data_IF_275367555793
#
_entry.id   IF_275367555793
#
_cell.length_a   1.000
_cell.length_b   1.000
_cell.length_c   1.000
_cell.angle_alpha   90.00
_cell.angle_beta   90.00
_cell.angle_gamma   90.00
#
_symmetry.space_group_name_H-M   'P 1'
#
loop_
_entity.id
_entity.type
_entity.pdbx_description
1 polymer ?
#
# COMPACT_ATOMS: atom_id res chain seq x y z
N UNK A 1 -28.42 18.28 15.00
CA UNK A 1 -27.08 17.72 15.59
C UNK A 1 -26.60 17.65 13.84
N UNK A 2 -25.43 18.08 14.61
CA UNK A 2 -24.36 17.98 13.17
C UNK A 2 -23.51 16.66 13.03
N UNK A 3 -23.50 15.98 11.71
CA UNK A 3 -22.89 15.02 11.34
C UNK A 3 -21.37 14.95 11.82
N UNK A 4 -20.81 16.20 12.40
CA UNK A 4 -19.01 16.00 12.21
C UNK A 4 -18.73 15.50 13.72
N UNK A 5 -19.35 15.69 14.63
CA UNK A 5 -19.15 15.48 16.16
C UNK A 5 -19.00 14.06 16.05
N UNK A 6 -19.52 12.83 15.40
CA UNK A 6 -19.45 11.80 15.46
C UNK A 6 -17.90 11.50 15.19
N UNK A 7 -17.21 11.89 14.25
CA UNK A 7 -15.56 11.71 13.83
C UNK A 7 -14.79 11.89 15.28
N UNK A 8 -14.94 12.89 15.84
CA UNK A 8 -13.89 13.38 16.96
C UNK A 8 -13.68 12.46 18.16
N UNK A 9 -14.49 11.46 18.38
CA UNK A 9 -14.95 10.30 19.85
C UNK A 9 -13.43 9.58 19.19
N UNK A 10 -12.87 9.50 20.70
CA UNK A 10 -11.63 8.83 20.36
C UNK A 10 -11.63 7.65 20.39
N UNK A 11 -12.99 6.90 20.82
CA UNK A 11 -13.67 5.62 20.81
C UNK A 11 -13.61 5.41 19.39
N UNK A 12 -14.42 5.98 18.29
CA UNK A 12 -13.99 5.93 16.76
C UNK A 12 -12.58 5.25 16.16
N UNK A 13 -11.56 5.88 16.49
CA UNK A 13 -10.09 6.14 16.19
C UNK A 13 -9.51 4.22 16.75
N UNK A 14 -10.24 4.56 18.18
CA UNK A 14 -10.00 2.74 18.78
C UNK A 14 -11.06 1.73 18.36
N UNK A 15 -11.85 1.93 17.77
CA UNK A 15 -12.53 0.88 16.98
C UNK A 15 -12.35 0.77 15.76
N UNK A 16 -11.69 1.44 14.81
CA UNK A 16 -11.14 1.33 13.44
C UNK A 16 -9.80 1.16 13.67
N UNK A 17 -9.22 0.85 14.95
CA UNK A 17 -7.62 0.62 14.96
C UNK A 17 -7.80 -0.80 14.97
N UNK A 18 -8.81 -1.30 16.32
CA UNK A 18 -9.46 -2.97 16.37
C UNK A 18 -10.06 -3.71 15.18
N UNK A 19 -10.81 -2.80 14.67
CA UNK A 19 -11.10 -3.09 13.48
C UNK A 19 -9.88 -3.60 12.15
N UNK A 20 -9.19 -2.84 12.46
CA UNK A 20 -7.54 -3.39 10.97
C UNK A 20 -6.91 -4.09 11.88
N UNK A 21 -6.68 -4.19 13.37
CA UNK A 21 -6.11 -6.06 13.61
C UNK A 21 -6.90 -6.47 13.14
N UNK A 22 -7.68 -6.74 13.65
CA UNK A 22 -9.08 -8.02 13.50
C UNK A 22 -8.83 -8.26 11.58
N UNK A 23 -8.77 -7.72 10.69
CA UNK A 23 -8.67 -7.65 9.61
C UNK A 23 -7.41 -8.23 9.35
N UNK A 24 -6.30 -7.90 9.81
CA UNK A 24 -4.70 -8.04 9.66
C UNK A 24 -4.54 -9.85 10.11
N UNK A 25 -5.37 -9.84 11.33
CA UNK A 25 -5.38 -11.13 11.93
C UNK A 25 -6.30 -11.81 11.21
N UNK A 26 -7.42 -11.68 10.51
CA UNK A 26 -8.06 -12.93 9.32
C UNK A 26 -7.18 -12.78 8.25
N UNK A 27 -6.51 -12.11 7.85
CA UNK A 27 -5.63 -11.92 6.74
C UNK A 27 -4.43 -12.86 6.78
N UNK A 28 -3.82 -13.08 8.57
CA UNK A 28 -2.64 -13.53 8.77
C UNK A 28 -3.11 -15.40 8.92
N UNK A 29 -4.47 -15.49 9.43
CA UNK A 29 -5.09 -16.33 9.67
C UNK A 29 -5.80 -17.30 8.66
N UNK A 30 -6.14 -16.47 7.73
CA UNK A 30 -6.74 -17.24 5.73
C UNK A 30 -5.48 -18.00 4.84
N UNK A 31 -4.04 -17.17 5.48
CA UNK A 31 -2.76 -17.70 5.09
C UNK A 31 -2.32 -19.10 4.88
N UNK A 32 -2.80 -19.07 6.68
CA UNK A 32 -2.26 -20.36 6.93
C UNK A 32 -2.88 -21.32 6.53
N UNK A 33 -4.46 -21.67 6.16
CA UNK A 33 -5.45 -22.83 5.59
C UNK A 33 -4.93 -23.49 4.82
N UNK A 34 -4.21 -24.11 4.55
CA UNK A 34 -3.83 -25.34 3.15
C UNK A 34 -3.61 -24.98 1.80
N UNK A 35 -3.02 -24.13 1.68
CA UNK A 35 -2.75 -24.17 -0.06
C UNK A 35 -1.34 -24.83 -0.39
N UNK A 36 -1.55 -25.91 -0.85
CA UNK A 36 -0.24 -27.21 -1.08
C UNK A 36 0.68 -25.64 -1.89
N UNK A 37 2.13 -25.72 -1.79
CA UNK A 37 3.40 -25.33 -1.84
C UNK A 37 3.11 -24.39 -3.40
N UNK A 38 2.73 -23.19 -2.95
CA UNK A 38 2.46 -21.86 -3.65
C UNK A 38 3.78 -21.11 -3.08
N UNK A 39 5.30 -20.97 -3.44
CA UNK A 39 6.01 -20.20 -2.85
C UNK A 39 5.66 -18.82 -3.01
N UNK A 40 5.34 -17.87 -2.30
CA UNK A 40 5.36 -17.14 -1.91
C UNK A 40 6.52 -16.26 -1.00
N UNK A 41 6.45 -14.86 -1.62
CA UNK A 41 7.46 -13.82 -1.49
C UNK A 41 7.13 -13.11 -0.31
N UNK A 42 8.47 -13.23 0.74
CA UNK A 42 8.18 -11.99 1.74
C UNK A 42 9.52 -11.11 1.54
N UNK A 43 9.56 -9.36 1.43
CA UNK A 43 10.42 -9.05 1.44
C UNK A 43 10.25 -7.35 1.90
N UNK A 44 11.02 -6.59 1.94
CA UNK A 44 11.46 -4.90 1.57
C UNK A 44 11.13 -4.61 0.76
N UNK A 45 10.40 -3.02 0.50
CA UNK A 45 10.13 -2.49 -0.25
C UNK A 45 10.68 -0.97 0.28
N UNK A 46 11.54 0.06 -1.25
CA UNK A 46 11.70 1.23 -0.97
C UNK A 46 11.02 1.92 -2.42
N UNK A 47 10.29 3.29 -2.05
CA UNK A 47 9.81 3.51 -3.08
C UNK A 47 9.53 5.45 -3.26
N UNK A 48 9.39 5.83 -4.02
CA UNK A 48 9.66 7.26 -3.88
C UNK A 48 8.49 7.70 -4.64
N UNK A 49 7.74 8.49 -4.01
CA UNK A 49 6.17 8.97 -4.79
C UNK A 49 6.20 10.68 -4.92
N UNK A 50 5.58 10.83 -5.94
CA UNK A 50 5.69 12.14 -6.50
C UNK A 50 4.06 12.60 -6.09
N UNK A 51 3.50 13.00 -5.51
CA UNK A 51 2.21 13.44 -4.98
C UNK A 51 2.13 14.52 -3.76
N UNK A 52 1.45 15.78 -4.73
CA UNK A 52 1.16 16.94 -4.13
C UNK A 52 3.04 17.43 -3.80
N UNK A 53 3.57 16.54 -3.35
CA UNK A 53 5.58 17.15 -2.81
C UNK A 53 6.09 15.63 -3.19
N UNK A 54 7.36 15.36 -2.88
CA UNK A 54 7.91 14.37 -2.50
C UNK A 54 7.82 13.38 -1.51
N UNK A 55 7.63 12.05 -1.73
CA UNK A 55 7.13 11.41 -0.71
C UNK A 55 8.12 10.31 -0.67
N UNK A 56 9.01 9.58 0.36
CA UNK A 56 9.94 8.53 0.55
C UNK A 56 8.77 7.37 1.11
N UNK A 57 8.84 6.10 0.57
CA UNK A 57 8.02 5.23 1.29
C UNK A 57 9.01 4.13 1.81
N UNK A 58 9.17 3.46 2.71
CA UNK A 58 9.78 2.37 3.04
C UNK A 58 8.95 1.37 3.91
N UNK A 59 9.17 0.02 3.60
CA UNK A 59 7.93 -1.00 4.12
C UNK A 59 8.63 -2.19 3.98
N UNK A 60 7.44 -3.30 4.00
CA UNK A 60 7.87 -4.64 3.97
C UNK A 60 6.57 -5.01 3.16
N UNK A 61 6.69 -5.96 2.49
CA UNK A 61 5.54 -7.04 1.51
C UNK A 61 5.72 -8.21 1.56
N UNK A 62 4.30 -8.76 1.27
CA UNK A 62 4.12 -10.08 1.15
C UNK A 62 3.43 -10.65 0.05
N UNK A 63 3.88 -11.04 -0.99
CA UNK A 63 3.54 -11.55 -2.82
C UNK A 63 3.16 -12.87 -2.67
N UNK A 64 1.95 -12.69 -2.88
CA UNK A 64 1.15 -14.24 -3.36
C UNK A 64 1.49 -14.92 -4.70
N UNK A 65 2.07 -15.42 -5.68
CA UNK A 65 1.29 -16.24 -7.00
C UNK A 65 0.44 -16.89 -6.40
N UNK A 66 -0.83 -16.48 -7.96
CA UNK A 66 -1.82 -17.73 -7.78
C UNK A 66 -1.89 -18.19 -9.02
N UNK A 67 -3.01 -19.28 -8.95
CA UNK A 67 -3.21 -20.41 -10.43
C UNK A 67 -1.49 -20.92 -10.99
N UNK A 68 -0.76 -21.01 -10.55
CA UNK A 68 0.06 -21.53 -11.23
C UNK A 68 1.46 -20.42 -11.91
N UNK A 69 1.19 -19.67 -11.07
CA UNK A 69 2.05 -18.79 -11.43
C UNK A 69 1.48 -17.48 -12.28
N UNK A 70 -0.13 -17.68 -12.79
CA UNK A 70 -0.11 -16.78 -13.79
C UNK A 70 -1.19 -15.52 -13.75
N UNK A 71 -0.96 -15.44 -12.05
CA UNK A 71 -1.68 -14.12 -11.71
C UNK A 71 -0.73 -13.84 -10.09
N UNK A 72 -0.38 -12.52 -9.88
CA UNK A 72 -0.01 -12.67 -8.19
C UNK A 72 -0.65 -11.51 -7.75
N UNK A 73 -0.80 -10.97 -6.38
CA UNK A 73 -1.73 -10.62 -5.37
C UNK A 73 0.06 -10.19 -4.18
N UNK A 74 0.41 -8.90 -4.11
CA UNK A 74 0.87 -8.32 -3.00
C UNK A 74 0.01 -7.62 -2.13
N UNK A 75 0.68 -7.69 -1.05
CA UNK A 75 0.16 -6.81 0.05
C UNK A 75 1.20 -6.43 0.84
N UNK A 76 1.21 -4.82 0.93
CA UNK A 76 2.29 -4.04 1.60
C UNK A 76 1.93 -3.23 2.37
N UNK A 77 2.96 -2.99 3.53
CA UNK A 77 2.77 -1.89 4.89
C UNK A 77 3.82 -1.31 4.71
N UNK A 78 4.02 0.00 4.38
CA UNK A 78 4.89 1.27 4.46
C UNK A 78 4.97 2.26 5.69
N UNK A 79 6.29 2.89 5.67
CA UNK A 79 6.23 4.10 6.14
C UNK A 79 6.35 5.69 5.54
N UNK A 80 5.44 5.90 4.75
CA UNK A 80 5.69 6.94 4.21
C UNK A 80 6.02 7.99 4.55
N UNK A 81 7.73 8.95 4.39
CA UNK A 81 7.97 10.11 4.68
C UNK A 81 8.07 10.89 4.11
N UNK A 82 7.04 12.15 4.43
CA UNK A 82 6.99 13.58 4.04
C UNK A 82 7.86 14.66 4.31
N UNK A 83 8.57 15.42 3.76
CA UNK A 83 8.57 16.91 4.36
C UNK A 83 7.93 18.11 3.65
N UNK A 84 6.69 18.81 4.32
CA UNK A 84 6.22 19.65 3.88
C UNK A 84 6.30 20.84 5.39
N UNK A 85 6.33 21.81 4.50
CA UNK A 85 6.19 23.36 5.64
C UNK A 85 7.45 23.19 6.73
N UNK A 86 8.50 22.48 6.63
CA UNK A 86 10.01 22.36 7.59
C UNK A 86 9.15 21.75 8.74
N UNK A 87 8.87 20.59 8.24
CA UNK A 87 7.85 19.86 9.25
C UNK A 87 8.09 18.08 9.24
N UNK A 88 8.82 17.17 9.68
CA UNK A 88 8.96 15.57 9.01
C UNK A 88 7.65 15.40 9.09
N UNK A 89 7.08 14.63 8.92
CA UNK A 89 5.45 13.51 8.84
C UNK A 89 6.03 12.01 8.11
N UNK A 90 5.82 11.39 9.03
CA UNK A 90 5.47 10.01 8.94
C UNK A 90 3.90 9.54 8.90
N UNK A 91 3.45 9.02 7.72
CA UNK A 91 2.22 8.45 7.87
C UNK A 91 2.24 7.55 6.97
N UNK A 92 1.60 6.35 7.94
CA UNK A 92 1.11 4.95 7.47
C UNK A 92 0.11 4.71 6.43
N UNK A 93 0.92 3.66 5.74
CA UNK A 93 0.41 3.34 4.62
C UNK A 93 -0.10 2.06 4.42
N UNK A 94 -1.15 1.49 3.76
CA UNK A 94 -1.37 -0.15 3.37
C UNK A 94 -1.95 -0.12 1.75
N UNK A 95 -0.99 -1.01 1.36
CA UNK A 95 -1.23 -1.43 -0.34
C UNK A 95 -1.90 -2.75 -0.53
N UNK A 96 -2.54 -2.84 -1.59
CA UNK A 96 -2.98 -4.04 -2.29
C UNK A 96 -2.34 -3.94 -3.95
N UNK A 97 -1.58 -4.63 -4.18
CA UNK A 97 -1.49 -4.75 -5.64
C UNK A 97 -1.74 -6.37 -6.30
N UNK A 98 -2.14 -5.76 -7.47
CA UNK A 98 -2.78 -7.42 -8.13
C UNK A 98 -1.94 -7.31 -9.65
N UNK A 99 -1.68 -8.17 -9.95
CA UNK A 99 -0.61 -8.76 -10.99
C UNK A 99 -1.69 -9.47 -11.83
N UNK A 100 -2.27 -9.17 -13.56
CA UNK A 100 -2.90 -10.28 -14.05
C UNK A 100 -2.30 -10.87 -14.55
N UNK A 101 -1.23 -10.95 -14.76
CA UNK A 101 0.21 -11.93 -15.67
C UNK A 101 1.82 -11.89 -15.00
N UNK A 102 2.08 -12.96 -14.45
CA UNK A 102 3.15 -12.59 -13.51
C UNK A 102 4.09 -13.22 -14.11
N UNK A 103 3.79 -14.07 -15.15
CA UNK A 103 5.09 -14.98 -15.78
C UNK A 103 5.75 -14.34 -16.77
N UNK A 104 5.72 -13.07 -16.89
CA UNK A 104 6.43 -12.36 -18.13
C UNK A 104 7.30 -11.40 -17.10
N UNK A 105 8.61 -10.98 -18.00
CA UNK A 105 9.46 -9.89 -17.18
C UNK A 105 9.04 -8.33 -17.06
N UNK A 106 7.83 -8.05 -17.82
CA UNK A 106 7.12 -7.14 -17.76
C UNK A 106 5.93 -7.47 -17.58
N UNK A 107 5.45 -6.90 -16.26
CA UNK A 107 4.18 -7.46 -15.44
C UNK A 107 3.67 -5.70 -14.90
N UNK A 108 2.25 -5.79 -15.83
CA UNK A 108 1.31 -4.56 -16.05
C UNK A 108 0.42 -4.97 -14.16
N UNK A 109 0.48 -3.88 -13.63
CA UNK A 109 -0.53 -4.46 -12.13
C UNK A 109 -1.35 -3.16 -12.00
N UNK A 110 -2.18 -3.34 -11.10
CA UNK A 110 -3.06 -2.38 -10.40
C UNK A 110 -2.88 -2.20 -8.82
N UNK A 111 -2.82 -1.14 -8.60
CA UNK A 111 -2.54 -0.64 -6.97
C UNK A 111 -3.65 -0.13 -6.14
N UNK A 112 -3.92 -0.17 -5.11
CA UNK A 112 -4.65 0.80 -4.21
C UNK A 112 -3.85 0.75 -3.06
N UNK A 113 -3.77 1.79 -2.82
CA UNK A 113 -2.72 2.48 -1.74
C UNK A 113 -3.76 3.24 -1.16
N UNK A 114 -3.82 2.92 0.38
CA UNK A 114 -4.72 3.65 1.57
C UNK A 114 -3.52 3.71 2.57
N UNK A 115 -4.09 5.26 2.78
CA UNK A 115 -3.71 5.89 4.02
C UNK A 115 -4.51 6.54 5.37
N UNK A 116 -4.31 7.20 6.09
CA UNK A 116 -5.35 7.57 7.07
C UNK A 116 -6.28 8.77 6.39
N UNK A 117 -5.21 9.31 5.50
CA UNK A 117 -5.97 11.01 4.77
C UNK A 117 -6.29 10.30 3.48
N UNK A 118 -5.86 9.73 2.18
CA UNK A 118 -6.00 9.54 1.01
C UNK A 118 -6.16 7.78 0.71
N UNK A 119 -7.10 7.76 -0.66
CA UNK A 119 -7.29 6.06 -1.35
C UNK A 119 -6.34 7.08 -2.59
N UNK A 120 -5.38 6.17 -3.18
CA UNK A 120 -4.63 6.10 -3.85
C UNK A 120 -4.90 5.17 -5.25
N UNK A 121 -5.66 5.15 -6.11
CA UNK A 121 -5.63 3.80 -7.03
C UNK A 121 -4.59 4.33 -8.20
N UNK A 122 -3.72 3.01 -8.58
CA UNK A 122 -2.57 3.11 -9.55
C UNK A 122 -2.92 2.22 -10.39
N UNK A 123 -2.15 2.63 -11.83
CA UNK A 123 -1.29 1.31 -12.60
C UNK A 123 -0.66 1.33 -12.99
N UNK A 124 -0.01 0.56 -13.55
CA UNK A 124 1.54 0.52 -13.71
C UNK A 124 2.25 -0.84 -14.42
N UNK A 125 3.75 -0.98 -14.27
CA UNK A 125 4.10 -1.35 -15.32
C UNK A 125 5.56 -2.52 -13.38
N UNK A 126 5.82 -3.65 -13.96
CA UNK A 126 6.88 -4.08 -12.51
C UNK A 126 7.76 -5.04 -13.46
N UNK A 127 9.35 -4.58 -13.04
CA UNK A 127 9.98 -5.43 -14.00
C UNK A 127 10.51 -6.90 -13.11
N UNK A 128 10.16 -7.63 -13.63
CA UNK A 128 10.08 -8.94 -12.55
C UNK A 128 9.56 -8.96 -11.31
N UNK A 129 8.40 -8.23 -10.86
CA UNK A 129 8.57 -7.62 -9.56
C UNK A 129 9.15 -6.95 -8.67
N UNK A 130 10.67 -6.62 -9.21
CA UNK A 130 11.28 -5.91 -8.30
C UNK A 130 11.49 -4.53 -8.89
N UNK A 131 11.50 -3.77 -9.92
CA UNK A 131 11.50 -2.70 -10.32
C UNK A 131 9.82 -2.58 -10.94
N UNK A 132 9.14 -1.24 -10.04
CA UNK A 132 7.95 -1.28 -10.12
C UNK A 132 7.69 0.44 -11.01
N UNK A 133 6.85 1.00 -11.82
CA UNK A 133 6.43 1.96 -12.00
C UNK A 133 5.47 2.26 -11.77
N UNK A 134 4.41 3.11 -11.50
CA UNK A 134 3.05 3.21 -11.03
C UNK A 134 2.84 4.66 -11.60
N UNK A 135 1.39 5.19 -12.07
CA UNK A 135 0.58 6.28 -12.03
C UNK A 135 -0.61 5.90 -11.72
N UNK A 136 -0.82 6.84 -10.73
CA UNK A 136 -2.22 6.71 -10.16
C UNK A 136 -3.07 8.41 -9.74
N UNK A 137 -4.13 8.31 -9.56
CA UNK A 137 -4.59 9.78 -8.81
C UNK A 137 -5.10 9.68 -7.70
N UNK A 138 -4.98 10.49 -6.28
CA UNK A 138 -4.74 10.24 -4.71
C UNK A 138 -6.24 11.40 -4.84
N UNK A 139 -7.17 10.56 -4.00
CA UNK A 139 -8.16 10.94 -3.35
C UNK A 139 -8.09 11.14 -2.31
N UNK A 140 -8.90 12.23 -1.35
CA UNK A 140 -9.06 12.78 -0.11
C UNK A 140 -9.71 11.84 0.23
N UNK A 141 -9.71 11.53 1.34
CA UNK A 141 -10.66 10.54 2.35
C UNK A 141 -11.10 11.92 3.48
N UNK A 142 -9.83 12.57 4.24
CA UNK A 142 -10.02 13.11 5.65
C UNK A 142 -8.82 14.25 5.48
N UNK A 143 -9.23 15.48 5.32
CA UNK A 143 -8.49 16.77 5.43
C UNK A 143 -8.24 16.55 6.65
N UNK A 144 -6.70 16.98 7.17
CA UNK A 144 -6.21 17.99 8.13
C UNK A 144 -5.93 19.05 8.48
N UNK A 145 -6.49 19.78 9.06
CA UNK A 145 -6.58 21.15 9.26
C UNK A 145 -4.86 21.89 8.90
N UNK A 146 -3.83 21.22 9.27
CA UNK A 146 -2.78 21.79 9.25
C UNK A 146 -1.73 21.14 8.20
N UNK A 147 -2.60 20.45 7.35
CA UNK A 147 -1.52 19.30 6.18
C UNK A 147 -2.25 19.70 4.85
N UNK A 148 -1.53 19.89 4.04
CA UNK A 148 -1.79 20.50 2.28
C UNK A 148 -2.18 18.92 1.99
N UNK A 149 -3.57 18.88 1.72
CA UNK A 149 -4.11 17.87 1.09
C UNK A 149 -3.15 16.52 -0.04
N UNK A 150 -2.81 15.37 0.16
CA UNK A 150 -2.61 14.74 -0.35
C UNK A 150 -3.31 14.19 -1.15
N UNK A 151 -3.38 14.81 -2.42
CA UNK A 151 -4.32 14.08 -3.66
C UNK A 151 -3.66 14.86 -4.72
N UNK A 152 -4.53 14.26 -5.96
CA UNK A 152 -4.19 14.67 -7.16
C UNK A 152 -2.85 13.87 -7.93
N UNK A 153 -2.70 13.78 -8.94
CA UNK A 153 -2.30 12.68 -9.89
C UNK A 153 -0.38 12.84 -9.37
N UNK A 154 -0.32 11.42 -9.62
CA UNK A 154 1.03 10.74 -8.78
C UNK A 154 1.65 9.76 -9.48
N UNK A 155 2.80 9.55 -9.54
CA UNK A 155 4.00 8.98 -10.22
C UNK A 155 4.90 8.32 -8.81
N UNK A 156 5.10 7.05 -9.15
CA UNK A 156 5.40 6.17 -8.37
C UNK A 156 6.42 5.61 -9.01
N UNK A 157 8.11 5.22 -8.29
CA UNK A 157 9.11 3.94 -8.70
C UNK A 157 9.44 3.98 -7.29
N UNK A 158 9.21 2.47 -7.71
CA UNK A 158 9.83 1.34 -6.39
C UNK A 158 10.60 0.04 -6.87
N UNK A 159 11.42 0.05 -5.49
CA UNK A 159 12.13 -1.45 -5.87
C UNK A 159 11.79 -2.30 -4.62
N UNK A 160 11.47 -3.12 -4.83
CA UNK A 160 11.16 -4.56 -4.07
C UNK A 160 12.62 -5.39 -3.45
N UNK A 161 12.94 -5.94 -2.67
CA UNK A 161 13.98 -6.77 -2.33
C UNK A 161 13.54 -8.24 -1.83
N UNK A 162 13.40 -8.83 -2.44
CA UNK A 162 13.38 -10.32 -2.03
C UNK A 162 14.03 -10.85 -0.52
N UNK A 163 13.22 -11.23 0.50
CA UNK A 163 14.37 -11.50 1.74
C UNK A 163 14.36 -13.57 1.71
N UNK A 164 13.26 -14.08 1.10
CA UNK A 164 13.08 -15.39 1.02
C UNK A 164 13.27 -16.49 -0.69
N UNK A 165 14.16 -15.27 -1.34
CA UNK A 165 14.32 -15.87 -2.44
C UNK A 165 15.61 -16.39 -2.86
N UNK A 166 16.44 -16.72 -1.47
CA UNK A 166 17.68 -16.87 -2.00
C UNK A 166 17.52 -18.36 -0.63
#
# INVERSE_FOLDING_TARGET
MKFDEWFYHPLFSIQLFYFMKKLLLIAILSSSSGVAAQDFVIGSSISYQSQAGNLLKVGGYYLQPLAGNAVGIKLEVNAQFAYFRNQFLVVPEGSFTFYPTFDNLIVPFTEAELTPYTLTPKIGLSVGTIVEFGFGYGFDIKTKENLKPIKGFTFSLGINIPLNAF
#
